data_IF_735486812557
#
_entry.id   IF_735486812557
#
_cell.length_a   1.000
_cell.length_b   1.000
_cell.length_c   1.000
_cell.angle_alpha   90.00
_cell.angle_beta   90.00
_cell.angle_gamma   90.00
#
_symmetry.space_group_name_H-M   'P 1'
#
loop_
_entity.id
_entity.type
_entity.pdbx_description
1 polymer ?
#
# COMPACT_ATOMS: atom_id res chain seq x y z
N UNK A 1 -25.79 -42.60 -8.83
CA UNK A 1 -24.24 -41.96 -8.50
C UNK A 1 -24.76 -40.33 -8.85
N UNK A 2 -25.13 -39.75 -8.66
CA UNK A 2 -25.53 -38.11 -8.94
C UNK A 2 -26.19 -37.48 -7.96
N UNK A 3 -26.99 -38.24 -7.04
CA UNK A 3 -27.35 -37.95 -5.84
C UNK A 3 -26.30 -37.41 -4.50
N UNK A 4 -25.66 -38.06 -4.55
CA UNK A 4 -24.25 -37.85 -3.22
C UNK A 4 -23.27 -36.73 -3.66
N UNK A 5 -23.14 -36.40 -5.15
CA UNK A 5 -22.68 -35.19 -5.72
C UNK A 5 -23.08 -33.90 -5.13
N UNK A 6 -24.30 -34.33 -5.56
CA UNK A 6 -25.33 -32.88 -5.76
C UNK A 6 -25.64 -32.58 -3.97
N UNK A 7 -25.66 -33.19 -3.33
CA UNK A 7 -25.90 -33.39 -1.73
C UNK A 7 -24.17 -32.96 -0.98
N UNK A 8 -23.14 -33.67 -1.80
CA UNK A 8 -22.23 -32.92 -1.45
C UNK A 8 -21.97 -30.94 -1.42
N UNK A 9 -22.23 -30.81 -2.52
CA UNK A 9 -22.49 -29.86 -3.32
C UNK A 9 -23.04 -28.60 -2.77
N UNK A 10 -24.64 -29.10 -2.27
CA UNK A 10 -25.49 -28.24 -1.58
C UNK A 10 -25.05 -28.15 -0.02
N UNK A 11 -24.14 -29.15 0.25
CA UNK A 11 -23.40 -28.67 1.69
C UNK A 11 -22.27 -27.74 1.96
N UNK A 12 -21.98 -27.73 0.70
CA UNK A 12 -20.50 -26.96 0.39
C UNK A 12 -21.28 -25.76 0.34
N UNK A 13 -22.11 -25.31 -0.72
CA UNK A 13 -22.82 -24.00 -0.35
C UNK A 13 -23.48 -23.30 0.48
N UNK A 14 -24.25 -24.37 1.53
CA UNK A 14 -24.67 -24.26 2.34
C UNK A 14 -23.87 -23.67 4.17
N UNK A 15 -22.58 -24.49 3.92
CA UNK A 15 -21.21 -24.19 4.61
C UNK A 15 -20.85 -22.75 4.27
N UNK A 16 -20.44 -22.48 3.09
CA UNK A 16 -20.10 -21.13 2.70
C UNK A 16 -21.13 -19.87 3.12
N UNK A 17 -22.44 -20.40 2.55
CA UNK A 17 -23.52 -19.42 3.12
C UNK A 17 -23.69 -18.88 4.68
N UNK A 18 -23.10 -19.69 5.45
CA UNK A 18 -23.42 -19.69 7.06
C UNK A 18 -21.96 -18.78 6.95
N UNK A 19 -20.76 -19.47 6.47
CA UNK A 19 -19.61 -18.25 6.76
C UNK A 19 -19.93 -16.85 6.22
N UNK A 20 -20.45 -17.00 5.63
CA UNK A 20 -20.71 -15.36 5.27
C UNK A 20 -21.54 -14.58 6.02
N UNK A 21 -22.90 -14.95 6.45
CA UNK A 21 -23.66 -14.35 7.55
C UNK A 21 -22.82 -14.28 8.68
N UNK A 22 -21.89 -15.61 9.24
CA UNK A 22 -21.39 -15.54 10.68
C UNK A 22 -20.60 -13.95 10.38
N UNK A 23 -19.76 -14.00 8.73
CA UNK A 23 -18.66 -13.00 9.07
C UNK A 23 -19.62 -11.52 8.91
N UNK A 24 -20.42 -11.51 8.18
CA UNK A 24 -21.46 -10.07 8.45
C UNK A 24 -21.70 -9.93 9.34
N UNK A 25 -22.43 -10.62 10.57
CA UNK A 25 -22.51 -10.40 11.79
C UNK A 25 -21.59 -10.26 12.47
N UNK A 26 -20.13 -10.80 12.32
CA UNK A 26 -19.06 -9.98 12.99
C UNK A 26 -18.67 -8.65 13.15
N UNK A 27 -18.80 -8.35 11.50
CA UNK A 27 -18.55 -6.74 10.85
C UNK A 27 -19.81 -5.90 11.55
N UNK A 28 -20.41 -6.65 11.34
CA UNK A 28 -22.03 -5.58 11.97
C UNK A 28 -21.44 -5.22 13.94
N UNK A 29 -20.90 -6.25 13.87
CA UNK A 29 -20.50 -5.64 15.72
C UNK A 29 -19.28 -5.32 16.10
N UNK A 30 -18.00 -5.23 14.54
CA UNK A 30 -16.79 -4.85 15.14
C UNK A 30 -16.80 -3.88 13.91
N UNK A 31 -15.75 -2.44 14.11
CA UNK A 31 -15.47 -1.55 13.43
C UNK A 31 -14.67 -1.63 12.63
N UNK A 32 -15.03 -2.22 11.22
CA UNK A 32 -13.95 -3.44 10.47
C UNK A 32 -13.52 -2.22 8.89
N UNK A 33 -12.50 -2.46 8.65
CA UNK A 33 -11.90 -1.16 7.97
C UNK A 33 -12.67 -1.51 6.43
N UNK A 34 -12.80 -0.52 5.73
CA UNK A 34 -13.68 -0.42 4.66
C UNK A 34 -12.63 -1.04 3.60
N UNK A 35 -11.47 -1.89 3.45
CA UNK A 35 -10.93 -2.44 2.56
C UNK A 35 -11.70 -4.07 2.76
N UNK A 36 -11.28 -4.14 4.21
CA UNK A 36 -12.57 -5.61 4.31
C UNK A 36 -13.20 -5.57 3.85
N UNK A 37 -14.38 -4.67 4.30
CA UNK A 37 -15.46 -4.95 3.78
C UNK A 37 -15.52 -5.01 2.03
N UNK A 38 -14.84 -4.33 1.61
CA UNK A 38 -14.59 -4.07 0.17
C UNK A 38 -14.52 -5.69 -0.56
N UNK A 39 -13.60 -6.72 0.14
CA UNK A 39 -13.12 -7.65 -0.28
C UNK A 39 -14.39 -8.96 0.00
N UNK A 40 -14.67 -8.26 1.03
CA UNK A 40 -15.71 -9.52 1.08
C UNK A 40 -17.36 -9.10 0.37
N UNK A 41 -17.37 -8.02 -0.03
CA UNK A 41 -18.35 -7.78 -1.42
C UNK A 41 -17.95 -8.40 -2.78
N UNK A 42 -16.74 -8.38 -2.68
CA UNK A 42 -15.84 -9.32 -3.77
C UNK A 42 -16.12 -10.74 -4.00
N UNK A 43 -15.98 -11.37 -2.69
CA UNK A 43 -16.02 -12.81 -2.51
C UNK A 43 -17.38 -12.47 -2.70
N UNK A 44 -18.39 -12.33 -1.90
CA UNK A 44 -19.56 -12.68 -1.97
C UNK A 44 -20.03 -12.43 -3.40
N UNK A 45 -19.75 -11.49 -4.11
CA UNK A 45 -20.45 -11.34 -5.92
C UNK A 45 -19.94 -12.85 -6.87
N UNK A 46 -18.68 -13.16 -6.23
CA UNK A 46 -17.72 -14.51 -6.65
C UNK A 46 -18.65 -15.80 -6.79
N UNK A 47 -19.00 -15.74 -5.48
CA UNK A 47 -19.83 -16.87 -4.82
C UNK A 47 -21.67 -16.69 -5.43
N UNK A 48 -21.90 -15.58 -5.34
CA UNK A 48 -23.33 -15.53 -6.26
C UNK A 48 -23.14 -15.58 -7.95
N UNK A 49 -22.31 -15.44 -8.29
CA UNK A 49 -22.07 -16.06 -9.83
C UNK A 49 -22.48 -17.14 -9.90
N UNK A 50 -21.11 -18.12 -8.96
CA UNK A 50 -20.96 -19.72 -8.78
C UNK A 50 -22.25 -20.03 -8.89
N UNK A 51 -23.33 -19.64 -7.71
CA UNK A 51 -24.48 -19.91 -7.43
C UNK A 51 -25.27 -20.13 -8.57
N UNK A 52 -25.22 -18.94 -9.52
CA UNK A 52 -26.05 -18.78 -10.51
C UNK A 52 -25.74 -19.53 -12.15
N UNK A 53 -24.21 -19.65 -11.97
CA UNK A 53 -24.22 -20.73 -13.22
C UNK A 53 -24.33 -21.91 -12.84
N UNK A 54 -24.25 -22.38 -11.66
CA UNK A 54 -24.38 -24.07 -10.42
C UNK A 54 -25.94 -24.08 -11.12
N UNK A 55 -27.08 -23.81 -11.16
CA UNK A 55 -28.56 -23.47 -11.02
C UNK A 55 -28.42 -23.59 -12.49
N UNK A 56 -28.29 -23.17 -13.35
CA UNK A 56 -28.28 -23.32 -15.36
C UNK A 56 -27.78 -24.84 -15.67
N UNK A 57 -26.49 -25.30 -15.23
CA UNK A 57 -25.98 -26.37 -15.64
C UNK A 57 -26.45 -27.96 -15.09
N UNK A 58 -26.53 -27.56 -13.97
CA UNK A 58 -27.88 -28.90 -13.07
C UNK A 58 -29.09 -28.10 -12.44
N UNK A 59 -29.69 -28.40 -12.19
CA UNK A 59 -31.23 -28.36 -11.24
C UNK A 59 -30.84 -28.87 -9.82
N UNK A 60 -29.73 -28.54 -9.14
CA UNK A 60 -29.09 -28.41 -8.22
C UNK A 60 -30.03 -28.49 -7.22
N UNK A 61 -30.97 -27.10 -7.27
CA UNK A 61 -31.43 -26.49 -6.03
C UNK A 61 -33.18 -26.90 -6.95
N UNK A 62 -33.92 -27.04 -5.89
CA UNK A 62 -35.37 -26.74 -5.54
C UNK A 62 -35.93 -25.62 -6.63
N UNK A 63 -36.75 -25.16 -6.78
CA UNK A 63 -37.02 -23.59 -7.70
C UNK A 63 -37.12 -22.65 -6.26
N UNK A 64 -37.88 -23.43 -5.50
CA UNK A 64 -38.17 -22.54 -4.40
C UNK A 64 -37.16 -22.27 -3.56
N UNK A 65 -36.13 -22.89 -3.33
CA UNK A 65 -34.77 -22.58 -2.10
C UNK A 65 -33.80 -21.69 -3.14
N UNK A 66 -34.10 -22.10 -4.21
CA UNK A 66 -33.18 -21.30 -4.90
C UNK A 66 -33.16 -19.59 -5.32
N UNK A 67 -34.90 -19.36 -5.48
CA UNK A 67 -35.60 -17.91 -5.04
C UNK A 67 -35.03 -17.65 -3.79
N UNK A 68 -35.06 -18.35 -2.50
CA UNK A 68 -34.70 -17.93 -1.34
C UNK A 68 -33.37 -17.70 -1.24
N UNK A 69 -32.32 -18.29 -1.37
CA UNK A 69 -30.92 -18.41 -1.65
C UNK A 69 -30.86 -17.15 -2.04
N UNK A 70 -31.54 -16.80 -3.74
CA UNK A 70 -30.98 -15.60 -4.46
C UNK A 70 -31.42 -14.12 -3.90
N UNK A 71 -32.56 -14.11 -3.21
CA UNK A 71 -32.90 -13.07 -2.44
C UNK A 71 -32.00 -13.14 -1.16
N UNK A 72 -31.43 -13.81 -0.34
CA UNK A 72 -30.63 -13.81 0.58
C UNK A 72 -28.86 -13.08 0.11
N UNK A 73 -28.76 -13.48 -0.51
CA UNK A 73 -27.66 -13.32 -1.35
C UNK A 73 -28.27 -11.81 -1.54
N UNK A 74 -28.66 -11.04 -2.62
CA UNK A 74 -29.08 -9.84 -3.02
C UNK A 74 -28.75 -8.85 -1.24
N UNK A 75 -29.72 -9.40 -0.60
CA UNK A 75 -29.90 -8.35 0.82
C UNK A 75 -28.31 -8.58 1.34
N UNK A 76 -27.34 -9.63 1.67
CA UNK A 76 -26.34 -9.32 2.05
C UNK A 76 -25.15 -8.47 1.17
N UNK A 77 -25.32 -8.72 0.23
CA UNK A 77 -24.76 -8.01 -1.36
C UNK A 77 -24.98 -6.32 -0.75
N UNK A 78 -26.63 -5.93 -0.57
CA UNK A 78 -27.03 -4.65 -0.07
C UNK A 78 -26.40 -3.50 1.15
N UNK A 79 -26.23 -4.79 2.11
CA UNK A 79 -25.49 -5.07 3.60
C UNK A 79 -24.83 -4.53 3.48
N UNK A 80 -23.41 -5.48 3.25
CA UNK A 80 -22.04 -4.85 2.37
C UNK A 80 -21.78 -3.35 1.75
N UNK A 81 -22.52 -3.34 0.99
CA UNK A 81 -22.70 -1.74 0.63
C UNK A 81 -22.82 -0.79 1.27
N UNK A 82 -23.82 -1.07 1.96
CA UNK A 82 -24.09 -0.17 3.20
C UNK A 82 -23.41 0.12 4.58
N UNK A 83 -22.49 -0.80 4.64
CA UNK A 83 -21.64 -1.21 5.85
C UNK A 83 -19.99 -0.08 5.46
N UNK A 84 -20.07 -0.79 3.68
CA UNK A 84 -19.02 -0.01 3.33
C UNK A 84 -18.97 1.28 2.88
N UNK A 85 -20.21 1.80 2.78
CA UNK A 85 -20.92 3.23 2.92
C UNK A 85 -20.53 4.00 3.91
N UNK A 86 -20.55 3.51 5.13
CA UNK A 86 -20.66 4.03 6.48
C UNK A 86 -19.52 3.81 6.77
N UNK A 87 -18.19 3.07 6.64
CA UNK A 87 -17.05 2.97 6.67
C UNK A 87 -16.51 3.99 6.67
N UNK A 88 -16.30 4.20 5.40
CA UNK A 88 -15.81 4.88 4.25
C UNK A 88 -16.08 6.43 4.84
N UNK A 89 -17.58 6.49 5.24
CA UNK A 89 -18.03 7.89 5.81
C UNK A 89 -17.50 8.39 6.82
N UNK A 90 -17.52 7.35 8.24
CA UNK A 90 -16.63 7.32 8.93
C UNK A 90 -15.83 7.54 8.87
N UNK A 91 -14.60 6.83 7.93
CA UNK A 91 -13.15 6.96 7.72
C UNK A 91 -12.63 8.42 7.14
N UNK A 92 -13.98 9.04 6.45
CA UNK A 92 -13.87 10.57 5.68
C UNK A 92 -14.16 11.48 7.23
N UNK A 93 -14.58 11.18 8.65
CA UNK A 93 -14.94 12.25 9.37
C UNK A 93 -13.66 12.11 10.72
N UNK A 94 -12.37 11.45 10.04
CA UNK A 94 -11.14 12.06 10.76
C UNK A 94 -10.00 11.95 9.30
N UNK A 95 -9.89 12.95 8.54
CA UNK A 95 -8.44 12.23 7.76
C UNK A 95 -7.53 12.12 9.26
N UNK A 96 -6.75 10.96 9.33
CA UNK A 96 -5.88 11.37 10.51
C UNK A 96 -4.64 11.88 9.18
N UNK A 97 -4.46 13.04 10.11
CA UNK A 97 -4.12 14.41 9.42
C UNK A 97 -2.36 13.78 8.98
N UNK A 98 -2.46 13.17 7.89
CA UNK A 98 -1.25 12.24 7.00
C UNK A 98 -0.37 13.50 7.06
N UNK A 99 -0.72 14.46 7.00
CA UNK A 99 0.00 16.19 6.95
C UNK A 99 0.04 16.82 7.69
N UNK A 100 0.94 16.64 8.90
CA UNK A 100 0.24 18.14 10.01
C UNK A 100 1.18 19.39 10.16
N UNK A 101 0.95 20.44 10.00
CA UNK A 101 1.79 21.19 9.73
C UNK A 101 2.24 21.84 11.51
N UNK A 102 3.47 21.35 11.59
CA UNK A 102 3.98 21.67 13.51
C UNK A 102 4.69 23.19 13.32
N UNK A 103 4.17 23.82 14.22
CA UNK A 103 4.59 24.90 14.83
C UNK A 103 5.53 24.93 15.54
N UNK A 104 7.08 25.16 15.68
CA UNK A 104 8.17 24.96 16.46
C UNK A 104 7.94 26.12 17.34
N UNK A 105 7.89 26.69 18.21
CA UNK A 105 7.87 27.54 19.55
C UNK A 105 8.96 28.89 18.59
N UNK A 106 9.96 28.38 17.88
CA UNK A 106 10.96 29.49 17.37
C UNK A 106 10.34 30.46 15.97
N UNK A 107 11.28 31.17 16.02
CA UNK A 107 11.75 32.22 14.77
C UNK A 107 12.19 31.04 13.38
N UNK A 108 10.73 30.81 12.77
CA UNK A 108 11.46 29.60 11.62
C UNK A 108 10.26 28.81 10.89
N UNK A 109 10.38 28.37 10.00
CA UNK A 109 9.28 27.92 8.86
C UNK A 109 8.88 26.51 9.54
N UNK A 110 7.29 26.17 9.53
CA UNK A 110 6.46 25.76 9.65
C UNK A 110 7.28 24.23 9.85
N UNK A 111 7.40 23.20 10.48
CA UNK A 111 7.50 21.86 9.74
C UNK A 111 6.65 20.69 9.68
N UNK A 112 6.43 20.37 8.41
CA UNK A 112 6.02 19.22 7.63
C UNK A 112 6.47 17.77 8.40
N UNK A 113 4.88 17.11 9.94
CA UNK A 113 5.12 16.23 9.97
C UNK A 113 3.87 14.90 9.22
N UNK A 114 4.90 14.13 8.48
CA UNK A 114 4.19 12.84 8.06
C UNK A 114 3.58 11.88 8.93
N UNK A 115 2.57 11.09 8.73
CA UNK A 115 2.59 9.61 9.30
C UNK A 115 3.77 8.75 8.87
N UNK A 116 4.11 7.97 9.83
CA UNK A 116 5.09 7.13 9.10
C UNK A 116 4.57 5.96 8.38
N UNK A 117 3.37 4.93 9.53
CA UNK A 117 3.03 4.11 8.73
C UNK A 117 2.42 3.88 7.43
N UNK A 118 1.65 5.26 7.33
CA UNK A 118 1.50 5.52 6.13
C UNK A 118 2.16 5.96 5.07
N UNK A 119 3.89 6.72 5.20
CA UNK A 119 4.69 6.76 4.61
C UNK A 119 5.49 5.12 4.21
N UNK A 120 5.26 4.72 5.19
CA UNK A 120 6.20 3.57 4.75
C UNK A 120 5.32 2.23 4.14
N UNK A 121 3.90 1.99 4.34
CA UNK A 121 3.08 1.57 2.93
C UNK A 121 2.84 1.96 1.98
N UNK A 122 2.86 3.65 1.51
CA UNK A 122 2.67 4.71 -0.03
C UNK A 122 4.17 4.16 -0.71
N UNK A 123 5.38 4.02 0.30
CA UNK A 123 6.38 3.85 -0.25
C UNK A 123 6.93 2.49 -0.85
N UNK A 124 6.28 1.83 -0.01
CA UNK A 124 5.82 0.44 -0.99
C UNK A 124 5.31 0.01 -2.33
N UNK A 125 4.70 1.28 -2.23
CA UNK A 125 3.55 1.17 -3.75
C UNK A 125 4.31 1.83 -4.51
N UNK A 126 4.63 3.50 -4.10
CA UNK A 126 4.39 4.24 -4.80
C UNK A 126 5.88 5.25 -5.08
N UNK A 127 6.25 6.03 -6.20
CA UNK A 127 7.52 6.63 -6.49
C UNK A 127 7.10 8.10 -5.03
N UNK A 128 8.61 8.58 -4.43
CA UNK A 128 8.20 9.64 -3.52
C UNK A 128 7.93 10.79 -4.49
N UNK A 129 7.85 11.15 -5.74
CA UNK A 129 7.06 12.40 -6.70
C UNK A 129 5.45 11.66 -6.14
N UNK A 130 5.52 10.90 -7.04
CA UNK A 130 3.91 10.40 -6.48
C UNK A 130 3.06 10.57 -4.91
N UNK A 131 3.81 10.58 -4.29
CA UNK A 131 3.56 10.70 -2.93
C UNK A 131 3.59 11.72 -2.60
N UNK A 132 4.60 12.96 -3.14
CA UNK A 132 4.83 14.08 -2.43
C UNK A 132 3.04 14.97 -3.36
N UNK A 133 2.90 14.64 -4.83
CA UNK A 133 1.71 15.16 -5.25
C UNK A 133 0.07 14.84 -4.55
N UNK A 134 0.58 13.61 -4.19
CA UNK A 134 -1.14 13.29 -3.69
C UNK A 134 -1.55 13.83 -1.66
N UNK A 135 -0.17 14.44 -1.40
CA UNK A 135 0.32 15.24 -0.13
C UNK A 135 -0.27 16.72 -0.07
N UNK A 136 0.34 16.53 -1.32
CA UNK A 136 0.75 17.91 -1.34
C UNK A 136 1.92 18.90 -1.25
N UNK A 137 2.93 18.08 -0.97
CA UNK A 137 4.20 18.38 -0.47
C UNK A 137 5.14 17.59 -1.46
N UNK A 138 6.37 18.61 -1.50
CA UNK A 138 7.83 18.73 -2.01
C UNK A 138 8.19 17.39 -2.16
N UNK A 139 8.54 16.58 -3.25
CA UNK A 139 9.81 15.72 -3.29
C UNK A 139 10.69 15.63 -1.92
N UNK A 140 11.82 16.52 -2.06
CA UNK A 140 12.57 16.88 -1.03
C UNK A 140 12.00 16.80 0.45
N UNK A 141 10.67 17.38 0.65
CA UNK A 141 9.70 16.91 1.90
C UNK A 141 9.52 15.46 2.32
N UNK A 142 9.30 14.42 1.80
CA UNK A 142 9.11 13.02 1.23
C UNK A 142 10.32 12.75 1.80
N UNK A 143 11.24 12.80 0.62
CA UNK A 143 12.47 12.07 1.60
C UNK A 143 13.36 12.16 2.43
N UNK A 144 13.29 13.69 3.03
CA UNK A 144 13.30 13.72 4.50
C UNK A 144 12.59 13.03 5.54
N UNK A 145 11.52 13.09 5.97
CA UNK A 145 10.44 12.42 6.15
C UNK A 145 10.62 11.07 6.37
N UNK A 146 10.96 10.59 4.73
CA UNK A 146 11.49 8.76 4.56
C UNK A 146 12.79 8.64 5.45
N UNK A 147 13.96 9.31 5.59
CA UNK A 147 15.08 9.99 6.08
C UNK A 147 15.17 9.56 8.03
N UNK A 148 14.30 11.28 7.92
CA UNK A 148 14.01 10.96 9.31
C UNK A 148 13.25 9.70 10.33
N UNK A 149 12.29 8.94 9.02
CA UNK A 149 11.23 8.07 10.38
C UNK A 149 12.13 6.56 10.03
N UNK A 150 13.87 6.79 9.55
CA UNK A 150 14.50 5.90 8.98
C UNK A 150 13.88 4.46 8.46
N UNK A 151 13.18 5.30 7.34
CA UNK A 151 12.35 4.26 6.12
C UNK A 151 13.26 3.87 5.05
N UNK A 152 14.59 4.69 5.15
CA UNK A 152 15.04 4.76 3.89
C UNK A 152 16.50 5.05 4.38
N UNK A 153 17.60 4.37 4.18
CA UNK A 153 19.11 4.52 4.50
C UNK A 153 19.42 5.54 3.92
N UNK A 154 20.51 7.00 4.37
CA UNK A 154 20.52 7.83 3.42
C UNK A 154 21.91 6.92 2.27
N UNK A 155 21.62 7.11 0.86
CA UNK A 155 22.13 6.43 -0.07
C UNK A 155 23.62 6.96 -0.30
N UNK A 156 25.07 6.29 -0.07
CA UNK A 156 26.28 6.81 -0.46
C UNK A 156 26.10 7.80 -1.73
N UNK A 157 27.22 8.85 -1.75
CA UNK A 157 26.96 9.70 -2.66
C UNK A 157 27.70 9.11 -3.83
N UNK A 158 27.31 8.49 -4.84
CA UNK A 158 28.08 7.74 -5.73
C UNK A 158 29.33 7.99 -6.51
N UNK A 159 29.10 9.88 -6.73
CA UNK A 159 30.18 10.68 -7.03
C UNK A 159 31.47 11.36 -5.67
N UNK A 160 31.19 10.48 -4.84
CA UNK A 160 32.67 10.49 -3.89
C UNK A 160 34.31 9.79 -4.59
N UNK A 161 34.88 10.95 -4.95
CA UNK A 161 35.90 10.05 -5.75
C UNK A 161 36.56 9.02 -5.03
N UNK A 162 36.76 7.66 -5.52
CA UNK A 162 37.28 6.80 -4.86
C UNK A 162 39.09 7.04 -4.36
N UNK A 163 39.70 8.02 -3.31
CA UNK A 163 40.48 8.42 -2.95
C UNK A 163 40.86 7.19 -2.74
N UNK A 164 41.84 5.84 -3.72
CA UNK A 164 42.18 4.50 -3.48
C UNK A 164 43.34 5.04 -4.29
N UNK A 165 44.20 6.01 -4.73
CA UNK A 165 45.36 6.02 -5.05
C UNK A 165 46.25 6.04 -4.50
N UNK A 166 47.49 5.12 -3.98
CA UNK A 166 48.22 5.01 -2.99
C UNK A 166 49.36 5.78 -3.65
N UNK A 167 49.74 6.38 -3.02
CA UNK A 167 51.21 7.33 -2.89
C UNK A 167 52.53 6.32 -2.70
N UNK A 168 52.46 6.08 -4.64
CA UNK A 168 54.01 5.14 -4.51
C UNK A 168 54.94 6.41 -3.73
N UNK A 169 55.44 6.45 -2.85
CA UNK A 169 56.77 6.76 -2.52
C UNK A 169 58.05 6.39 -3.10
N UNK A 170 58.62 6.98 -4.34
CA UNK A 170 59.39 7.09 -5.23
C UNK A 170 60.69 7.74 -4.63
N UNK A 171 61.75 7.90 -3.99
CA UNK A 171 62.61 8.07 -3.54
C UNK A 171 63.68 9.02 -4.64
N UNK A 172 63.94 9.88 -3.75
CA UNK A 172 65.87 10.52 -3.73
C UNK A 172 66.42 9.70 -4.90
N UNK A 173 66.39 10.96 -6.05
CA UNK A 173 68.05 11.02 -6.98
C UNK A 173 68.15 12.10 -6.62
N UNK A 174 69.53 12.76 -6.49
CA UNK A 174 70.91 14.03 -6.72
C UNK A 174 71.06 14.10 -7.85
N UNK A 175 71.29 15.35 -8.50
CA UNK A 175 72.76 15.84 -9.25
C UNK A 175 72.56 15.64 -10.85
N UNK A 176 72.61 16.24 -12.23
CA UNK A 176 73.01 17.80 -12.05
C UNK A 176 72.84 18.29 -13.34
N UNK A 177 72.60 19.26 -13.76
CA UNK A 177 73.55 20.21 -14.82
C UNK A 177 72.50 21.32 -14.97
N UNK A 178 72.88 22.39 -15.25
CA UNK A 178 73.41 23.65 -15.51
C UNK A 178 72.84 23.55 -17.26
N UNK A 179 72.65 24.51 -17.96
CA UNK A 179 72.42 25.06 -19.51
C UNK A 179 70.59 25.40 -18.94
N UNK A 180 70.05 26.70 -19.47
CA UNK A 180 70.16 27.65 -19.94
C UNK A 180 69.33 28.87 -19.79
N UNK A 181 70.20 29.85 -19.45
CA UNK A 181 69.87 31.59 -18.87
C UNK A 181 69.32 31.70 -20.02
N UNK A 182 68.44 32.45 -20.46
CA UNK A 182 67.78 33.28 -21.40
C UNK A 182 68.76 34.89 -21.11
N UNK A 183 69.53 35.65 -21.48
CA UNK A 183 70.21 36.60 -22.02
C UNK A 183 68.71 37.79 -22.58
N UNK A 184 68.34 38.64 -21.68
CA UNK A 184 67.63 39.67 -22.53
C UNK A 184 68.53 41.05 -22.03
N UNK A 185 68.70 41.18 -23.25
CA UNK A 185 69.35 42.50 -23.62
C UNK A 185 69.00 43.33 -25.27
N UNK A 186 68.34 44.35 -25.02
CA UNK A 186 67.38 45.26 -25.80
C UNK A 186 66.46 44.59 -27.22
#
# INVERSE_FOLDING_TARGET
LGSFAQQTLLNAFRTHYHRFEATLHDLASNHTDAIVISRLGDDLSEFASMVAEATQNEAIFEPAEFATLQASLSAMQLDIRLDYQDAVDTSHHGRPALVQTVHTEGPGRPRIHIDPDFLRWAYGQRSTASIGRFLGVGRSTIQNALLEHGIVQPQANPFQPSTSHPVAQQSNNQATDEILDPNIDD
#
